data_IF_934785160901
#
_entry.id   IF_934785160901
#
_cell.length_a   1.000
_cell.length_b   1.000
_cell.length_c   1.000
_cell.angle_alpha   90.00
_cell.angle_beta   90.00
_cell.angle_gamma   90.00
#
_symmetry.space_group_name_H-M   'P 1'
#
loop_
_entity.id
_entity.type
_entity.pdbx_description
1 polymer ?
#
# COMPACT_ATOMS: atom_id res chain seq x y z
N UNK A 1 30.06 -6.30 -1.09
CA UNK A 1 28.44 -5.64 -0.78
C UNK A 1 28.10 -7.00 -1.84
N UNK A 2 27.10 -8.15 -0.79
CA UNK A 2 26.95 -8.91 -1.59
C UNK A 2 25.33 -8.65 -1.61
N UNK A 3 24.33 -8.39 -2.82
CA UNK A 3 23.45 -8.10 -3.13
C UNK A 3 22.48 -9.51 -3.26
N UNK A 4 21.42 -9.69 -2.35
CA UNK A 4 20.44 -10.99 -1.97
C UNK A 4 19.46 -10.88 -3.26
N UNK A 5 19.62 -11.55 -4.19
CA UNK A 5 18.90 -11.57 -5.50
C UNK A 5 17.54 -11.60 -5.65
N UNK A 6 16.33 -11.72 -4.56
CA UNK A 6 15.23 -12.33 -4.23
C UNK A 6 14.54 -10.77 -4.18
N UNK A 7 14.54 -9.61 -4.05
CA UNK A 7 14.19 -8.55 -4.19
C UNK A 7 13.61 -7.78 -5.51
N UNK A 8 13.64 -8.29 -6.41
CA UNK A 8 14.33 -7.52 -8.24
C UNK A 8 13.37 -7.99 -8.79
N UNK A 9 12.69 -9.22 -8.64
CA UNK A 9 11.76 -9.89 -9.44
C UNK A 9 10.89 -9.07 -10.14
N UNK A 10 10.16 -7.74 -9.70
CA UNK A 10 9.11 -6.96 -10.34
C UNK A 10 10.09 -6.04 -11.15
N UNK A 11 11.52 -5.36 -11.31
CA UNK A 11 12.40 -4.74 -11.71
C UNK A 11 12.23 -5.38 -13.42
N UNK A 12 12.34 -6.23 -13.70
CA UNK A 12 12.45 -6.83 -15.26
C UNK A 12 11.46 -7.22 -16.12
N UNK A 13 10.40 -6.56 -15.56
CA UNK A 13 9.53 -7.33 -16.81
C UNK A 13 9.02 -5.73 -17.42
N UNK A 14 9.65 -5.30 -18.63
CA UNK A 14 9.59 -4.09 -19.33
C UNK A 14 7.97 -3.23 -19.89
N UNK A 15 6.98 -3.91 -19.40
CA UNK A 15 5.68 -3.29 -19.46
C UNK A 15 4.75 -3.44 -18.39
N UNK A 16 5.36 -3.38 -17.33
CA UNK A 16 5.28 -3.04 -15.63
C UNK A 16 5.06 -1.28 -15.39
N UNK A 17 3.71 -0.67 -15.52
CA UNK A 17 3.37 0.87 -15.47
C UNK A 17 3.89 0.85 -13.79
N UNK A 18 2.79 -0.28 -12.91
CA UNK A 18 3.07 0.05 -11.86
C UNK A 18 4.79 0.19 -10.66
N UNK A 19 5.29 -1.13 -11.16
CA UNK A 19 6.63 -0.31 -10.85
C UNK A 19 7.28 1.15 -11.45
N UNK A 20 7.33 1.48 -12.32
CA UNK A 20 7.77 2.33 -13.47
C UNK A 20 7.64 3.70 -12.59
N UNK A 21 6.13 3.83 -12.40
CA UNK A 21 5.56 5.39 -12.26
C UNK A 21 5.73 5.01 -10.51
N UNK A 22 5.63 4.06 -10.39
CA UNK A 22 5.74 3.95 -8.19
C UNK A 22 7.47 4.34 -8.29
N UNK A 23 8.32 3.96 -8.95
CA UNK A 23 9.87 4.23 -8.94
C UNK A 23 9.93 5.98 -9.17
N UNK A 24 9.14 6.39 -10.00
CA UNK A 24 9.34 8.10 -10.63
C UNK A 24 9.23 8.60 -9.36
N UNK A 25 7.83 8.50 -8.45
CA UNK A 25 7.14 8.87 -7.31
C UNK A 25 7.83 8.95 -5.89
N UNK A 26 8.80 7.58 -5.46
CA UNK A 26 10.14 7.19 -4.82
C UNK A 26 10.75 7.93 -5.43
N UNK A 27 11.62 7.98 -6.17
CA UNK A 27 12.82 9.24 -6.58
C UNK A 27 12.25 10.50 -6.26
N UNK A 28 11.04 11.02 -6.39
CA UNK A 28 10.43 12.72 -6.42
C UNK A 28 10.11 12.51 -5.37
N UNK A 29 9.46 11.62 -3.94
CA UNK A 29 9.62 12.25 -2.51
C UNK A 29 10.82 11.99 -1.91
N UNK A 30 11.98 11.04 -2.20
CA UNK A 30 13.11 10.50 -1.43
C UNK A 30 14.11 12.08 -1.56
N UNK A 31 14.27 12.51 -2.85
CA UNK A 31 14.86 13.84 -3.95
C UNK A 31 14.32 15.13 -2.45
N UNK A 32 13.05 15.50 -2.56
CA UNK A 32 12.20 16.40 -1.86
C UNK A 32 12.73 16.24 -0.26
N UNK A 33 12.74 14.68 -0.02
CA UNK A 33 12.95 14.86 1.62
C UNK A 33 14.35 14.56 1.86
N UNK A 34 15.15 14.37 1.43
CA UNK A 34 16.23 14.33 1.85
C UNK A 34 16.99 16.21 1.25
N UNK A 35 16.47 16.89 0.23
CA UNK A 35 16.96 18.21 0.22
C UNK A 35 16.31 18.51 1.61
N UNK A 36 15.23 18.17 1.99
CA UNK A 36 14.57 19.29 3.39
C UNK A 36 15.22 18.59 4.55
N UNK A 37 15.32 17.47 4.68
CA UNK A 37 16.85 16.99 6.23
C UNK A 37 17.49 17.81 6.25
N UNK A 38 18.40 17.74 4.74
CA UNK A 38 19.33 18.52 5.02
C UNK A 38 20.05 20.22 5.17
N UNK A 39 19.14 20.84 4.46
CA UNK A 39 18.18 22.30 5.47
C UNK A 39 18.04 22.56 6.63
N UNK A 40 17.55 21.68 7.15
CA UNK A 40 17.59 21.47 9.13
C UNK A 40 18.76 20.46 9.79
N UNK A 41 19.06 19.82 8.96
CA UNK A 41 19.80 18.64 9.89
C UNK A 41 21.26 19.06 8.73
N UNK A 42 22.22 19.98 9.29
CA UNK A 42 23.46 20.06 8.92
C UNK A 42 24.78 20.00 8.80
N UNK A 43 24.38 19.68 11.07
CA UNK A 43 25.16 19.58 11.69
C UNK A 43 25.86 17.92 11.83
N UNK A 44 27.21 17.61 12.03
CA UNK A 44 27.37 16.29 12.39
C UNK A 44 26.45 16.18 13.92
N UNK A 45 25.38 14.79 14.10
CA UNK A 45 25.19 14.63 15.56
C UNK A 45 24.03 15.33 15.93
N UNK A 46 23.30 16.18 14.73
CA UNK A 46 22.00 16.90 14.59
C UNK A 46 20.85 16.17 14.87
N UNK A 47 20.72 15.32 13.76
CA UNK A 47 20.07 14.17 14.51
C UNK A 47 19.60 12.97 15.66
N UNK A 48 21.15 13.03 15.97
CA UNK A 48 21.37 12.37 17.41
C UNK A 48 20.97 13.28 18.81
N UNK A 49 20.93 14.41 18.38
CA UNK A 49 20.93 15.39 19.56
C UNK A 49 19.67 16.16 19.50
N UNK A 50 18.51 15.51 18.27
CA UNK A 50 17.66 16.19 18.79
C UNK A 50 16.46 15.02 19.53
N UNK A 51 16.15 15.60 20.74
CA UNK A 51 15.33 14.93 21.48
C UNK A 51 14.24 14.44 21.21
N UNK A 52 13.26 15.25 20.64
CA UNK A 52 11.80 15.22 20.52
C UNK A 52 12.10 14.29 19.05
N UNK A 53 12.90 14.25 17.73
CA UNK A 53 13.11 13.35 16.84
C UNK A 53 13.21 12.00 17.13
N UNK A 54 13.87 12.07 18.50
CA UNK A 54 14.28 10.76 18.98
C UNK A 54 13.07 10.23 19.80
N UNK A 55 12.54 10.96 20.57
CA UNK A 55 11.31 10.17 21.61
C UNK A 55 10.52 9.76 20.21
N UNK A 56 9.94 10.68 19.49
CA UNK A 56 8.67 10.41 18.27
C UNK A 56 9.41 8.86 17.53
N UNK A 57 10.34 8.73 17.29
CA UNK A 57 11.09 7.38 16.23
C UNK A 57 10.53 6.16 17.63
N UNK A 58 11.42 6.36 18.76
CA UNK A 58 11.17 5.48 19.85
C UNK A 58 9.70 5.33 20.02
N UNK A 59 8.94 6.34 19.91
CA UNK A 59 7.44 5.95 20.38
C UNK A 59 6.92 5.05 19.31
N UNK A 60 6.71 4.99 18.14
CA UNK A 60 6.41 4.33 16.83
C UNK A 60 7.01 3.31 16.89
N UNK A 61 8.09 3.09 17.30
CA UNK A 61 8.62 1.45 17.32
C UNK A 61 8.29 0.64 18.64
N UNK A 62 8.52 1.23 19.88
CA UNK A 62 8.07 0.37 20.86
C UNK A 62 6.93 0.79 21.31
N UNK A 63 6.02 1.53 20.78
CA UNK A 63 4.56 1.94 21.36
C UNK A 63 3.39 0.92 20.54
N UNK A 64 4.16 2.22 18.87
CA UNK A 64 2.97 2.17 17.92
C UNK A 64 3.37 0.52 17.37
N UNK A 65 4.19 -0.10 17.22
CA UNK A 65 4.19 -1.30 16.89
C UNK A 65 4.89 -1.86 17.84
N UNK A 66 4.84 -2.34 19.18
CA UNK A 66 4.71 -2.51 20.27
C UNK A 66 5.28 -4.33 19.54
N UNK A 67 4.61 -4.91 18.61
CA UNK A 67 4.85 -6.53 18.86
C UNK A 67 5.80 -6.91 18.13
N UNK A 68 6.66 -5.92 16.67
CA UNK A 68 7.79 -5.66 16.04
C UNK A 68 8.53 -4.80 16.09
N UNK A 69 9.02 -4.47 17.82
CA UNK A 69 10.13 -3.77 18.10
C UNK A 69 11.05 -4.34 18.38
N UNK A 70 11.14 -5.95 18.52
CA UNK A 70 12.78 -6.17 18.46
C UNK A 70 13.11 -6.66 16.74
N UNK A 71 12.43 -6.69 16.02
CA UNK A 71 12.67 -6.96 14.73
C UNK A 71 14.17 -6.19 14.15
N UNK A 72 15.10 -7.19 13.01
CA UNK A 72 16.37 -6.54 13.04
C UNK A 72 16.41 -5.12 11.51
N UNK A 73 15.13 -5.13 10.97
CA UNK A 73 15.15 -4.32 10.18
C UNK A 73 14.83 -2.55 10.60
N UNK A 74 15.08 -1.92 11.67
CA UNK A 74 14.40 -1.26 12.04
C UNK A 74 15.45 -0.16 12.21
N UNK A 75 15.37 1.17 11.30
CA UNK A 75 16.27 1.91 11.48
C UNK A 75 16.92 2.83 12.51
N UNK A 76 18.02 2.67 12.95
CA UNK A 76 18.36 3.68 14.32
C UNK A 76 18.25 4.74 14.17
N UNK A 77 18.04 6.06 13.39
CA UNK A 77 17.93 6.97 13.50
C UNK A 77 18.68 7.80 14.32
N UNK A 78 19.53 6.90 13.56
CA UNK A 78 21.53 8.27 14.18
C UNK A 78 21.47 9.41 12.54
N UNK A 79 21.59 9.33 11.63
CA UNK A 79 21.98 9.77 10.58
C UNK A 79 21.06 10.14 9.92
N UNK A 80 21.18 11.63 8.84
CA UNK A 80 20.63 11.86 7.92
C UNK A 80 20.06 11.01 7.16
N UNK A 81 20.31 9.82 6.69
CA UNK A 81 20.17 8.77 5.59
C UNK A 81 19.37 7.83 6.12
N UNK A 82 19.88 7.75 7.88
CA UNK A 82 18.38 6.82 8.00
C UNK A 82 16.74 7.94 8.33
N UNK A 83 17.25 9.28 8.87
CA UNK A 83 15.78 10.33 8.62
C UNK A 83 14.90 10.17 7.22
N UNK A 84 15.86 10.80 6.42
CA UNK A 84 15.00 10.69 5.47
C UNK A 84 14.74 9.60 4.20
N UNK A 85 15.32 8.05 4.53
CA UNK A 85 14.74 6.72 4.71
C UNK A 85 13.46 6.50 5.49
N UNK A 86 13.44 7.01 6.53
CA UNK A 86 12.08 7.05 7.53
C UNK A 86 10.83 7.74 7.17
N UNK A 87 11.38 9.01 6.83
CA UNK A 87 10.25 10.18 6.19
C UNK A 87 10.05 9.50 5.05
N UNK A 88 10.78 9.65 3.80
CA UNK A 88 10.85 9.04 2.42
C UNK A 88 9.65 7.43 2.68
N UNK A 89 9.77 6.62 3.66
CA UNK A 89 8.93 5.86 3.67
C UNK A 89 7.76 5.96 4.30
N UNK A 90 7.44 7.14 5.42
CA UNK A 90 5.92 7.12 6.02
C UNK A 90 5.68 7.87 4.31
N UNK A 91 5.44 9.05 4.27
CA UNK A 91 5.12 9.85 2.96
C UNK A 91 4.67 8.78 1.56
N UNK A 92 5.53 7.70 1.47
CA UNK A 92 5.31 6.84 0.17
C UNK A 92 4.35 6.01 0.78
N UNK A 93 4.19 5.54 1.59
CA UNK A 93 3.32 4.80 2.26
C UNK A 93 1.85 5.42 2.11
N UNK A 94 1.79 6.42 2.81
CA UNK A 94 0.34 7.34 2.79
C UNK A 94 -0.02 7.73 1.76
N UNK A 95 0.56 8.19 0.57
CA UNK A 95 0.27 8.72 -0.28
C UNK A 95 0.15 7.50 -1.89
N UNK A 96 1.61 8.08 -2.16
CA UNK A 96 1.27 6.61 -3.49
C UNK A 96 0.90 5.20 -3.00
N UNK A 97 1.55 4.56 -2.66
CA UNK A 97 1.39 3.50 -2.07
C UNK A 97 -0.36 2.92 -1.70
N UNK A 98 -1.06 3.93 -0.56
CA UNK A 98 -2.19 3.99 -0.39
C UNK A 98 -3.15 4.02 -1.74
N UNK A 99 -2.59 4.99 -2.68
CA UNK A 99 -3.40 5.37 -3.73
C UNK A 99 -3.28 4.13 -5.04
N UNK A 100 -2.35 3.80 -4.75
CA UNK A 100 -2.13 2.50 -5.63
C UNK A 100 -3.05 1.46 -5.74
N UNK A 101 -3.47 1.00 -3.82
CA UNK A 101 -3.74 -0.01 -3.51
C UNK A 101 -5.37 0.10 -3.49
N UNK A 102 -6.12 1.72 -3.59
CA UNK A 102 -7.33 2.25 -2.74
C UNK A 102 -8.12 2.70 -3.61
N UNK A 103 -7.96 3.18 -4.86
CA UNK A 103 -8.13 3.97 -5.89
C UNK A 103 -8.78 2.82 -7.15
N UNK A 104 -7.80 1.97 -7.28
CA UNK A 104 -8.58 0.36 -8.45
C UNK A 104 -9.63 -0.33 -7.67
N UNK A 105 -10.07 0.12 -6.42
CA UNK A 105 -11.03 -1.16 -5.78
C UNK A 105 -12.35 -1.19 -6.47
N UNK A 106 -12.83 0.19 -6.82
CA UNK A 106 -13.89 -0.15 -7.68
C UNK A 106 -14.21 0.00 -8.97
N UNK A 107 -13.15 0.25 -9.76
CA UNK A 107 -12.53 -0.01 -11.27
C UNK A 107 -12.01 -1.60 -11.62
N UNK A 108 -11.75 -1.80 -10.70
CA UNK A 108 -11.66 -3.22 -11.09
C UNK A 108 -12.54 -4.18 -9.81
N UNK A 109 -13.18 -4.20 -8.69
CA UNK A 109 -14.12 -4.69 -8.11
C UNK A 109 -15.26 -4.57 -8.31
N UNK A 110 -15.47 -3.52 -8.95
CA UNK A 110 -17.30 -3.37 -9.61
C UNK A 110 -18.05 -4.22 -10.54
N UNK A 111 -17.18 -5.47 -11.00
CA UNK A 111 -17.42 -6.13 -12.25
C UNK A 111 -17.54 -7.51 -11.11
N UNK A 112 -18.27 -7.97 -10.80
CA UNK A 112 -17.73 -8.50 -9.26
C UNK A 112 -17.29 -10.41 -9.57
N UNK A 113 -17.64 -10.81 -10.89
CA UNK A 113 -17.11 -11.87 -11.35
C UNK A 113 -15.08 -11.62 -11.56
N UNK A 114 -14.82 -10.04 -11.49
CA UNK A 114 -13.12 -10.37 -11.63
C UNK A 114 -12.86 -10.08 -10.57
N UNK A 115 -13.43 -9.68 -9.74
CA UNK A 115 -12.57 -9.73 -8.25
C UNK A 115 -14.00 -10.08 -7.01
N UNK A 116 -14.56 -11.45 -6.84
CA UNK A 116 -15.05 -12.31 -5.74
C UNK A 116 -14.38 -11.85 -4.57
N UNK A 117 -14.78 -11.34 -3.60
CA UNK A 117 -14.58 -11.30 -2.47
C UNK A 117 -14.81 -12.43 -1.30
N UNK A 118 -15.92 -13.23 -2.19
CA UNK A 118 -15.93 -14.63 -1.34
C UNK A 118 -16.58 -15.50 -2.52
N UNK A 119 -17.05 -16.78 -1.79
CA UNK A 119 -17.23 -17.92 -2.86
C UNK A 119 -18.18 -18.93 -1.67
N UNK A 120 -19.57 -19.18 -2.20
CA UNK A 120 -20.33 -19.91 -1.44
C UNK A 120 -20.52 -21.29 -1.99
N UNK A 121 -19.88 -22.09 -2.28
CA UNK A 121 -19.48 -23.40 -2.87
C UNK A 121 -18.19 -23.37 -3.08
N UNK A 122 -17.76 -24.52 -2.55
CA UNK A 122 -16.69 -25.00 -2.87
C UNK A 122 -16.46 -26.29 -4.67
N UNK A 123 -15.20 -26.26 -5.23
CA UNK A 123 -14.88 -26.76 -6.40
C UNK A 123 -15.19 -28.49 -5.98
N UNK A 124 -16.70 -28.74 -6.97
CA UNK A 124 -16.88 -30.02 -6.83
C UNK A 124 -15.84 -31.27 -6.96
N UNK A 125 -15.69 -32.45 -6.44
CA UNK A 125 -14.91 -33.47 -6.82
C UNK A 125 -15.75 -34.56 -7.30
N UNK A 126 -14.79 -35.53 -8.05
CA UNK A 126 -15.26 -36.56 -8.88
C UNK A 126 -16.65 -37.16 -8.25
N UNK A 127 -16.20 -37.46 -7.30
CA UNK A 127 -17.33 -38.33 -5.96
C UNK A 127 -18.79 -37.36 -5.94
N UNK A 128 -18.51 -36.07 -6.13
CA UNK A 128 -20.01 -35.27 -5.79
C UNK A 128 -20.64 -35.05 -6.72
N UNK A 129 -22.44 -35.17 -6.00
CA UNK A 129 -23.43 -35.09 -6.77
C UNK A 129 -23.15 -34.09 -7.92
N UNK A 130 -22.89 -33.17 -7.54
CA UNK A 130 -22.87 -32.26 -8.54
C UNK A 130 -21.75 -31.40 -9.33
N UNK A 131 -20.26 -32.74 -9.95
CA UNK A 131 -19.30 -33.24 -10.26
C UNK A 131 -19.93 -32.84 -11.65
N UNK A 132 -21.14 -34.15 -12.31
CA UNK A 132 -21.46 -33.83 -13.67
C UNK A 132 -22.40 -32.52 -14.23
N UNK A 133 -22.48 -31.86 -13.17
CA UNK A 133 -23.29 -30.31 -13.53
C UNK A 133 -22.08 -30.00 -13.89
N UNK A 134 -21.06 -29.25 -13.22
CA UNK A 134 -19.70 -28.55 -13.51
C UNK A 134 -19.45 -28.92 -14.52
N UNK A 135 -19.04 -29.96 -14.68
CA UNK A 135 -18.27 -30.70 -15.77
C UNK A 135 -19.45 -30.30 -17.32
N UNK A 136 -20.08 -30.14 -17.05
CA UNK A 136 -21.11 -30.12 -18.49
C UNK A 136 -21.77 -28.45 -18.36
N UNK A 137 -21.16 -27.52 -17.15
CA UNK A 137 -21.68 -26.02 -17.53
C UNK A 137 -20.67 -25.61 -16.19
N UNK A 138 -19.42 -25.80 -16.23
CA UNK A 138 -18.44 -24.89 -15.45
C UNK A 138 -19.04 -23.13 -15.23
N UNK A 139 -19.25 -22.78 -15.94
CA UNK A 139 -19.66 -21.19 -15.92
C UNK A 139 -20.74 -20.83 -14.91
N UNK A 140 -21.86 -21.77 -15.56
CA UNK A 140 -23.04 -21.54 -14.54
C UNK A 140 -22.69 -21.77 -12.96
N UNK A 141 -21.80 -22.90 -12.90
CA UNK A 141 -21.48 -23.48 -11.14
C UNK A 141 -20.79 -22.02 -10.95
N UNK A 142 -19.17 -21.53 -11.36
CA UNK A 142 -18.48 -20.82 -11.31
C UNK A 142 -19.67 -18.96 -11.02
N UNK A 143 -20.61 -19.24 -11.40
CA UNK A 143 -21.36 -17.89 -11.38
C UNK A 143 -22.35 -18.26 -9.95
N UNK A 144 -22.70 -19.61 -9.80
CA UNK A 144 -23.50 -19.69 -8.97
C UNK A 144 -22.63 -20.12 -7.51
N UNK A 145 -21.88 -20.26 -7.33
CA UNK A 145 -20.21 -20.34 -6.09
C UNK A 145 -20.22 -18.44 -6.22
N UNK A 146 -19.94 -17.40 -7.01
CA UNK A 146 -19.86 -16.17 -6.59
C UNK A 146 -21.35 -15.56 -5.33
N UNK A 147 -20.84 -14.38 -4.95
CA UNK A 147 -21.85 -13.67 -4.01
C UNK A 147 -23.17 -13.65 -4.22
N UNK A 148 -23.94 -13.58 -4.20
CA UNK A 148 -25.33 -12.77 -4.21
C UNK A 148 -25.31 -11.82 -4.76
N UNK A 149 -26.75 -11.30 -5.22
CA UNK A 149 -26.45 -9.83 -5.61
C UNK A 149 -26.38 -8.59 -4.57
N UNK A 150 -27.69 -9.45 -3.57
CA UNK A 150 -27.39 -8.34 -2.36
C UNK A 150 -26.04 -8.14 -1.64
N UNK A 151 -25.09 -9.85 -1.75
CA UNK A 151 -23.74 -9.35 -0.89
C UNK A 151 -22.88 -8.76 -1.93
N UNK A 152 -22.83 -8.90 -3.37
CA UNK A 152 -22.04 -7.93 -4.20
C UNK A 152 -22.59 -6.67 -4.52
N UNK A 153 -23.70 -6.02 -3.92
CA UNK A 153 -23.92 -4.70 -4.02
C UNK A 153 -23.71 -4.02 -2.98
N UNK A 154 -23.76 -4.44 -1.21
CA UNK A 154 -22.97 -4.44 -0.82
C UNK A 154 -21.52 -4.03 -0.69
N UNK A 155 -20.78 -4.80 -1.15
CA UNK A 155 -19.85 -4.49 -1.25
C UNK A 155 -19.49 -3.87 -2.51
N UNK A 156 -19.96 -3.76 -2.95
CA UNK A 156 -19.93 -2.46 -4.54
C UNK A 156 -19.86 -1.05 -4.04
N UNK A 157 -20.88 -1.05 -3.46
CA UNK A 157 -21.26 0.32 -2.69
C UNK A 157 -20.24 0.66 -2.09
N UNK A 158 -19.17 -0.17 -0.87
CA UNK A 158 -18.55 0.23 -0.09
C UNK A 158 -17.26 0.41 -0.95
N UNK A 159 -16.77 -0.34 -1.78
CA UNK A 159 -15.57 -0.30 -2.45
C UNK A 159 -15.88 1.35 -3.44
N UNK A 160 -17.20 1.78 -4.29
CA UNK A 160 -17.36 2.58 -4.97
C UNK A 160 -17.06 3.81 -3.65
N UNK A 161 -17.13 4.19 -2.68
CA UNK A 161 -17.02 5.12 -1.59
C UNK A 161 -15.80 5.05 -1.28
N UNK A 162 -15.04 3.79 -0.72
CA UNK A 162 -13.92 3.97 -1.08
C UNK A 162 -12.97 4.84 -2.18
N UNK A 163 -13.21 4.27 -3.13
CA UNK A 163 -12.78 4.83 -4.79
C UNK A 163 -12.72 6.24 -5.21
N UNK A 164 -13.70 6.87 -4.16
CA UNK A 164 -14.11 8.06 -4.63
C UNK A 164 -13.15 9.10 -4.24
N UNK A 165 -12.18 10.26 -4.77
CA UNK A 165 -11.63 11.41 -4.49
C UNK A 165 -12.67 12.07 -3.95
N UNK A 166 -12.56 12.99 -2.73
CA UNK A 166 -12.87 13.80 -2.30
C UNK A 166 -12.96 15.27 -2.83
N UNK A 167 -14.12 15.89 -2.63
CA UNK A 167 -13.70 16.94 -3.49
C UNK A 167 -12.83 18.28 -2.75
N UNK A 168 -12.78 17.79 -1.61
CA UNK A 168 -11.94 19.00 -0.62
C UNK A 168 -10.19 18.19 -0.71
N UNK A 169 -9.89 17.15 -1.17
CA UNK A 169 -8.97 16.10 -1.30
C UNK A 169 -7.88 16.84 -1.75
N UNK A 170 -6.65 17.14 -0.89
CA UNK A 170 -5.11 17.34 -0.84
C UNK A 170 -3.76 16.28 -1.92
N UNK A 171 -3.82 16.30 -3.23
CA UNK A 171 -2.88 15.90 -3.38
C UNK A 171 -1.64 16.02 -3.54
N UNK A 172 -0.58 14.66 -3.12
CA UNK A 172 0.94 14.98 -3.00
C UNK A 172 1.73 16.19 -3.78
N UNK A 173 2.14 16.87 -3.02
CA UNK A 173 2.46 18.01 -3.30
C UNK A 173 1.74 19.17 -3.41
N UNK A 174 0.46 19.45 -3.03
CA UNK A 174 -0.92 20.57 -3.12
C UNK A 174 -0.15 20.93 -1.33
N UNK A 175 -0.62 21.92 -1.03
CA UNK A 175 -0.77 22.68 0.34
C UNK A 175 -1.57 23.48 0.42
N UNK A 176 -3.02 23.61 1.49
CA UNK A 176 -4.15 24.33 1.06
C UNK A 176 -3.42 25.45 2.14
N UNK A 177 -3.45 26.77 1.24
CA UNK A 177 -2.79 28.13 2.35
C UNK A 177 -3.22 28.37 3.41
N UNK A 178 -4.60 27.77 3.35
CA UNK A 178 -5.82 28.34 4.76
C UNK A 178 -5.49 27.04 5.80
N UNK A 179 -4.93 26.33 5.76
CA UNK A 179 -4.01 25.48 6.88
C UNK A 179 -2.82 25.36 7.23
N UNK A 180 -2.25 27.20 7.21
CA UNK A 180 -0.99 27.55 7.45
C UNK A 180 -1.18 27.74 8.75
N UNK A 181 -0.88 27.26 10.03
CA UNK A 181 -0.83 27.51 11.65
C UNK A 181 0.36 28.44 11.42
#
# INVERSE_FOLDING_TARGET
MHYNGSKLFFLRLTAHYWPSDGLLIWSAIQEWVESYVEHFYSEPNSVTSDLELQAWWNEIKNKGHYDKRNEPWWPKLNTKEDLSGILSTMICIASGQHAAINFGQFPFGGYMPNRPTLMRRLIPQENDPDYEKFIMNPQHTFLSSLPTQLQATKIMAVQDTLSTHSPDEEYLGQVNPLHNH
#
